data_IF_911425915257
#
_entry.id   IF_911425915257
#
_cell.length_a   1.000
_cell.length_b   1.000
_cell.length_c   1.000
_cell.angle_alpha   90.00
_cell.angle_beta   90.00
_cell.angle_gamma   90.00
#
_symmetry.space_group_name_H-M   'P 1'
#
loop_
_entity.id
_entity.type
_entity.pdbx_description
1 polymer ?
2 non-polymer ?
#
# COMPACT_ATOMS: atom_id res chain seq x y z
N UNK A 29 14.55 7.68 -21.02
CA UNK A 29 13.40 8.55 -21.29
C UNK A 29 12.22 8.13 -20.42
N UNK A 30 11.90 6.84 -20.43
CA UNK A 30 10.89 6.25 -19.58
C UNK A 30 11.55 5.35 -18.53
N UNK A 31 11.14 5.44 -17.28
CA UNK A 31 11.83 4.69 -16.22
C UNK A 31 11.21 3.33 -15.95
N UNK A 32 12.09 2.40 -15.54
CA UNK A 32 11.64 1.12 -15.03
C UNK A 32 11.16 1.32 -13.60
N UNK A 33 10.03 0.72 -13.25
CA UNK A 33 9.41 0.94 -11.95
C UNK A 33 9.24 -0.41 -11.25
N UNK A 34 9.51 -0.44 -9.96
CA UNK A 34 9.36 -1.63 -9.14
C UNK A 34 8.58 -1.25 -7.89
N UNK A 35 7.43 -1.87 -7.70
CA UNK A 35 6.54 -1.58 -6.58
C UNK A 35 6.59 -2.76 -5.62
N UNK A 36 7.37 -2.63 -4.55
CA UNK A 36 7.34 -3.60 -3.46
C UNK A 36 6.10 -3.34 -2.63
N UNK A 37 5.36 -4.41 -2.31
CA UNK A 37 4.13 -4.29 -1.56
C UNK A 37 4.15 -5.31 -0.42
N UNK A 38 4.38 -4.82 0.80
CA UNK A 38 4.44 -5.68 1.97
C UNK A 38 3.05 -5.91 2.54
N UNK A 39 2.82 -7.12 3.08
CA UNK A 39 1.53 -7.51 3.63
C UNK A 39 1.54 -7.30 5.14
N UNK A 40 0.67 -6.40 5.61
CA UNK A 40 0.45 -6.15 7.05
C UNK A 40 1.63 -5.44 7.71
N UNK A 41 2.31 -4.55 6.97
CA UNK A 41 3.44 -3.80 7.49
C UNK A 41 2.93 -2.47 8.04
N UNK A 42 3.06 -2.30 9.36
CA UNK A 42 2.63 -1.07 10.01
C UNK A 42 3.54 0.08 9.62
N UNK A 43 3.02 1.31 9.76
CA UNK A 43 3.86 2.49 9.62
C UNK A 43 4.92 2.56 10.70
N UNK A 44 4.70 1.88 11.83
CA UNK A 44 5.67 1.81 12.91
C UNK A 44 6.77 0.80 12.63
N UNK A 45 6.48 -0.22 11.82
CA UNK A 45 7.36 -1.38 11.66
C UNK A 45 8.46 -1.14 10.62
N UNK A 46 9.23 -0.07 10.82
CA UNK A 46 10.37 0.23 9.95
C UNK A 46 11.35 1.07 10.74
N UNK A 47 12.64 0.78 10.58
CA UNK A 47 13.65 1.46 11.36
C UNK A 47 13.64 2.97 11.16
N UNK A 48 13.36 3.42 9.94
CA UNK A 48 13.27 4.83 9.65
C UNK A 48 12.21 5.53 10.50
N UNK A 49 11.21 4.80 10.97
CA UNK A 49 10.22 5.33 11.91
C UNK A 49 10.68 5.25 13.35
N UNK A 50 11.97 5.01 13.60
CA UNK A 50 12.50 4.92 14.94
C UNK A 50 12.40 3.55 15.58
N UNK A 51 11.87 2.56 14.88
CA UNK A 51 11.75 1.21 15.43
C UNK A 51 13.14 0.60 15.58
N UNK A 52 13.55 0.38 16.82
CA UNK A 52 14.90 -0.05 17.14
C UNK A 52 15.06 -1.57 17.13
N UNK A 53 14.03 -2.32 16.74
CA UNK A 53 14.08 -3.76 16.78
C UNK A 53 13.88 -4.43 15.43
N UNK A 54 13.31 -3.72 14.45
CA UNK A 54 13.36 -4.22 13.08
C UNK A 54 14.79 -4.09 12.55
N UNK A 55 15.06 -4.84 11.48
CA UNK A 55 16.30 -4.67 10.71
C UNK A 55 15.87 -4.52 9.26
N UNK A 56 15.53 -3.30 8.86
CA UNK A 56 15.17 -2.97 7.49
C UNK A 56 16.17 -1.98 6.90
N UNK A 57 17.44 -2.38 6.75
CA UNK A 57 18.46 -1.41 6.35
C UNK A 57 18.33 -0.94 4.91
N UNK A 58 18.07 -1.86 3.98
CA UNK A 58 17.92 -1.47 2.58
C UNK A 58 16.70 -0.57 2.40
N UNK A 59 15.63 -0.82 3.16
CA UNK A 59 14.51 0.11 3.18
C UNK A 59 14.93 1.45 3.76
N UNK A 60 15.64 1.42 4.89
CA UNK A 60 16.16 2.65 5.48
C UNK A 60 17.05 3.40 4.51
N UNK A 61 17.85 2.67 3.73
CA UNK A 61 18.64 3.30 2.68
C UNK A 61 17.75 3.94 1.62
N UNK A 62 16.64 3.28 1.27
CA UNK A 62 15.73 3.83 0.27
C UNK A 62 15.03 5.08 0.77
N UNK A 63 14.71 5.14 2.07
CA UNK A 63 14.06 6.32 2.61
C UNK A 63 15.01 7.51 2.67
N UNK A 64 16.27 7.27 3.02
CA UNK A 64 17.25 8.35 3.00
C UNK A 64 17.67 8.70 1.58
N UNK A 65 17.59 7.73 0.66
CA UNK A 65 17.95 7.99 -0.73
C UNK A 65 16.81 8.64 -1.51
N UNK A 66 15.56 8.32 -1.15
CA UNK A 66 14.41 8.90 -1.80
C UNK A 66 13.54 9.68 -0.83
N UNK A 67 12.28 9.90 -1.17
CA UNK A 67 11.37 10.67 -0.32
C UNK A 67 10.48 9.70 0.44
N UNK A 68 10.56 9.75 1.76
CA UNK A 68 9.75 8.90 2.62
C UNK A 68 8.46 9.62 3.02
N UNK A 69 7.39 8.86 3.14
CA UNK A 69 6.07 9.38 3.52
C UNK A 69 5.69 8.75 4.86
N UNK A 70 5.81 9.50 5.95
CA UNK A 70 5.51 8.93 7.26
C UNK A 70 4.02 8.86 7.51
N UNK A 71 3.25 9.86 7.04
CA UNK A 71 1.81 9.87 7.19
C UNK A 71 1.08 9.24 6.02
N UNK A 72 1.68 8.24 5.38
CA UNK A 72 1.00 7.51 4.32
C UNK A 72 -0.14 6.70 4.93
N UNK A 73 -1.33 6.85 4.37
CA UNK A 73 -2.55 6.30 4.97
C UNK A 73 -3.23 5.40 3.96
N UNK A 74 -3.71 4.26 4.43
CA UNK A 74 -4.38 3.26 3.59
C UNK A 74 -5.88 3.47 3.73
N UNK A 75 -6.59 3.54 2.60
CA UNK A 75 -8.00 3.93 2.62
C UNK A 75 -8.85 2.90 3.37
N UNK A 76 -8.62 1.63 3.12
CA UNK A 76 -9.43 0.59 3.75
C UNK A 76 -8.52 -0.46 4.36
N UNK A 77 -8.44 -0.56 5.68
CA UNK A 77 -7.44 -1.40 6.36
C UNK A 77 -7.74 -2.90 6.25
N UNK A 78 -7.78 -3.40 5.02
CA UNK A 78 -8.05 -4.81 4.74
C UNK A 78 -7.15 -5.24 3.59
N UNK A 79 -6.45 -6.35 3.76
CA UNK A 79 -5.45 -6.77 2.79
C UNK A 79 -6.05 -7.33 1.50
N UNK A 80 -7.14 -6.75 1.02
CA UNK A 80 -7.80 -7.23 -0.19
C UNK A 80 -8.49 -6.10 -0.94
N UNK A 81 -9.19 -5.23 -0.20
CA UNK A 81 -9.74 -4.03 -0.80
C UNK A 81 -8.67 -2.97 -0.98
N UNK A 82 -7.73 -2.89 -0.05
CA UNK A 82 -6.55 -2.04 -0.22
C UNK A 82 -5.77 -2.44 -1.46
N UNK A 83 -5.48 -3.73 -1.60
CA UNK A 83 -4.80 -4.22 -2.79
C UNK A 83 -5.62 -3.94 -4.04
N UNK A 84 -6.95 -4.10 -3.94
CA UNK A 84 -7.81 -3.72 -5.06
C UNK A 84 -7.80 -2.22 -5.29
N UNK A 85 -7.86 -1.42 -4.21
CA UNK A 85 -7.73 0.02 -4.35
C UNK A 85 -6.39 0.38 -4.99
N UNK A 86 -5.36 -0.42 -4.74
CA UNK A 86 -4.08 -0.21 -5.42
C UNK A 86 -4.22 -0.40 -6.92
N UNK A 87 -4.83 -1.53 -7.33
CA UNK A 87 -4.97 -1.81 -8.75
C UNK A 87 -5.87 -0.77 -9.42
N UNK A 88 -7.13 -0.70 -8.99
CA UNK A 88 -8.11 0.09 -9.69
C UNK A 88 -8.01 1.58 -9.35
N UNK A 89 -7.34 1.93 -8.25
CA UNK A 89 -7.17 3.33 -7.92
C UNK A 89 -8.42 4.03 -7.41
N UNK A 90 -9.41 3.29 -6.96
CA UNK A 90 -10.63 3.86 -6.43
C UNK A 90 -10.90 3.34 -5.02
N UNK A 91 -11.36 4.25 -4.16
CA UNK A 91 -11.73 3.93 -2.79
C UNK A 91 -12.75 2.78 -2.76
N UNK A 92 -12.87 2.15 -1.59
CA UNK A 92 -13.75 0.99 -1.47
C UNK A 92 -15.22 1.40 -1.56
N UNK A 93 -15.52 2.67 -1.30
CA UNK A 93 -16.87 3.18 -1.58
C UNK A 93 -17.20 3.02 -3.05
N UNK A 94 -16.21 3.17 -3.93
CA UNK A 94 -16.45 3.17 -5.37
C UNK A 94 -16.29 1.79 -5.99
N UNK A 95 -15.28 1.02 -5.60
CA UNK A 95 -15.15 -0.29 -6.24
C UNK A 95 -16.03 -1.32 -5.55
N UNK A 96 -16.03 -1.35 -4.21
CA UNK A 96 -16.80 -2.33 -3.44
C UNK A 96 -16.35 -3.74 -3.80
N UNK A 97 -15.37 -4.23 -3.05
CA UNK A 97 -14.80 -5.56 -3.28
C UNK A 97 -15.85 -6.63 -3.05
N UNK A 98 -15.76 -7.31 -1.90
CA UNK A 98 -16.44 -8.57 -1.58
C UNK A 98 -15.69 -9.24 -0.44
N UNK A 99 -16.18 -10.40 0.05
CA UNK A 99 -15.67 -11.10 1.26
C UNK A 99 -14.37 -10.52 1.84
N UNK A 101 -12.00 -13.21 0.38
CA UNK A 101 -12.49 -14.03 -0.72
C UNK A 101 -13.30 -13.11 -1.65
N UNK A 102 -13.76 -13.65 -2.78
CA UNK A 102 -14.59 -12.89 -3.68
C UNK A 102 -13.88 -12.31 -4.90
N UNK A 103 -14.36 -12.67 -6.09
CA UNK A 103 -13.84 -12.12 -7.33
C UNK A 103 -14.53 -10.81 -7.65
N UNK A 104 -13.78 -9.91 -8.29
CA UNK A 104 -14.20 -8.54 -8.59
C UNK A 104 -13.28 -8.01 -9.69
N UNK A 105 -13.82 -7.38 -10.72
CA UNK A 105 -15.25 -7.28 -10.99
C UNK A 105 -15.45 -7.39 -12.49
N UNK A 106 -15.68 -8.62 -12.98
CA UNK A 106 -15.91 -8.92 -14.39
C UNK A 106 -15.28 -7.84 -15.28
N UNK A 107 -13.97 -7.65 -15.13
CA UNK A 107 -13.22 -6.48 -15.57
C UNK A 107 -13.97 -5.16 -15.54
N UNK A 108 -14.23 -4.66 -14.34
CA UNK A 108 -14.28 -3.23 -14.06
C UNK A 108 -13.00 -2.62 -14.62
N UNK A 109 -12.14 -2.18 -13.70
CA UNK A 109 -10.77 -2.67 -13.57
C UNK A 109 -10.01 -2.87 -14.88
N UNK A 110 -9.93 -1.82 -15.71
CA UNK A 110 -8.90 -1.76 -16.76
C UNK A 110 -8.85 -0.48 -17.60
N UNK A 111 -8.74 0.73 -17.03
CA UNK A 111 -8.82 1.14 -15.62
C UNK A 111 -8.06 0.31 -14.59
N UNK A 112 -6.79 0.03 -14.86
CA UNK A 112 -5.92 -0.68 -13.93
C UNK A 112 -4.48 -0.37 -14.30
N UNK A 113 -3.65 -0.06 -13.31
CA UNK A 113 -2.36 0.53 -13.60
C UNK A 113 -1.39 -0.42 -14.31
N UNK A 114 -1.34 -1.74 -14.02
CA UNK A 114 -0.47 -2.61 -14.82
C UNK A 114 -0.99 -2.73 -16.24
N UNK A 115 -2.26 -3.10 -16.37
CA UNK A 115 -2.88 -3.33 -17.67
C UNK A 115 -2.88 -2.07 -18.53
N UNK A 116 -2.77 -0.90 -17.91
CA UNK A 116 -2.68 0.33 -18.67
C UNK A 116 -1.28 0.50 -19.26
N UNK A 117 -0.25 0.37 -18.41
CA UNK A 117 1.14 0.42 -18.89
C UNK A 117 1.43 -0.69 -19.88
N UNK A 118 0.79 -1.86 -19.70
CA UNK A 118 0.98 -2.96 -20.63
C UNK A 118 0.52 -2.58 -22.03
N UNK A 119 -0.61 -1.89 -22.14
CA UNK A 119 -1.20 -1.53 -23.42
C UNK A 119 -0.74 -0.16 -23.93
N UNK A 120 0.19 0.50 -23.22
CA UNK A 120 0.66 1.81 -23.65
C UNK A 120 2.16 1.86 -23.91
N UNK A 121 2.97 1.05 -23.23
CA UNK A 121 4.38 1.00 -23.57
C UNK A 121 5.30 0.36 -22.55
N UNK A 122 4.79 -0.58 -21.74
CA UNK A 122 5.58 -1.22 -20.72
C UNK A 122 5.47 -2.73 -20.83
N UNK A 123 6.46 -3.42 -20.25
CA UNK A 123 6.50 -4.88 -20.15
C UNK A 123 6.24 -5.22 -18.68
N UNK A 124 4.97 -5.39 -18.34
CA UNK A 124 4.58 -5.53 -16.94
C UNK A 124 4.90 -6.92 -16.42
N UNK A 125 5.00 -7.02 -15.09
CA UNK A 125 5.28 -8.28 -14.42
C UNK A 125 4.83 -8.27 -12.97
N UNK A 126 4.24 -9.38 -12.52
CA UNK A 126 3.73 -9.48 -11.16
C UNK A 126 4.19 -10.78 -10.53
N UNK A 127 4.45 -10.75 -9.22
CA UNK A 127 4.78 -11.95 -8.46
C UNK A 127 4.26 -11.78 -7.05
N UNK A 128 3.46 -12.74 -6.60
CA UNK A 128 2.97 -12.73 -5.24
C UNK A 128 1.46 -12.80 -5.11
N UNK A 129 0.91 -12.11 -4.13
CA UNK A 129 -0.50 -12.16 -3.81
C UNK A 129 -1.26 -11.08 -4.57
N UNK A 130 -2.13 -11.49 -5.50
CA UNK A 130 -2.97 -10.55 -6.22
C UNK A 130 -4.10 -10.04 -5.34
N UNK A 131 -4.82 -10.96 -4.71
CA UNK A 131 -5.77 -10.58 -3.68
C UNK A 131 -7.13 -10.16 -4.18
N UNK A 132 -7.56 -10.65 -5.34
CA UNK A 132 -8.85 -10.22 -5.86
C UNK A 132 -9.60 -11.42 -6.44
N UNK A 133 -8.86 -12.46 -6.81
CA UNK A 133 -9.44 -13.75 -7.24
C UNK A 133 -10.13 -13.59 -8.60
N UNK A 134 -9.52 -12.79 -9.47
CA UNK A 134 -10.10 -12.50 -10.77
C UNK A 134 -9.31 -13.24 -11.84
N UNK A 135 -10.04 -13.91 -12.74
CA UNK A 135 -9.47 -14.96 -13.60
C UNK A 135 -9.05 -14.37 -14.94
N UNK A 136 -7.86 -13.78 -14.97
CA UNK A 136 -7.24 -13.32 -16.21
C UNK A 136 -5.74 -13.14 -16.04
N UNK A 137 -5.29 -11.89 -15.89
CA UNK A 137 -3.89 -11.53 -15.63
C UNK A 137 -3.00 -11.79 -16.86
N UNK A 138 -1.99 -10.94 -17.07
CA UNK A 138 -1.27 -10.97 -18.35
C UNK A 138 0.21 -10.58 -18.17
N UNK A 139 0.98 -10.88 -19.24
CA UNK A 139 2.36 -10.49 -19.50
C UNK A 139 3.38 -11.47 -18.90
N UNK A 140 3.57 -11.42 -17.59
CA UNK A 140 4.52 -12.30 -16.91
C UNK A 140 4.17 -12.30 -15.44
N UNK A 141 3.81 -13.44 -14.88
CA UNK A 141 3.31 -13.45 -13.52
C UNK A 141 3.40 -14.84 -12.92
N UNK A 142 3.08 -14.90 -11.62
CA UNK A 142 3.04 -16.12 -10.83
C UNK A 142 2.35 -15.80 -9.51
N UNK A 143 1.03 -15.86 -9.49
CA UNK A 143 0.27 -15.51 -8.29
C UNK A 143 0.27 -16.69 -7.32
N UNK A 144 0.62 -16.42 -6.07
CA UNK A 144 0.71 -17.46 -5.04
C UNK A 144 -0.67 -17.60 -4.41
N UNK A 145 -1.47 -18.53 -4.93
CA UNK A 145 -2.88 -18.64 -4.59
C UNK A 145 -3.16 -19.63 -3.47
N UNK A 146 -2.13 -20.22 -2.85
CA UNK A 146 -2.31 -21.25 -1.83
C UNK A 146 -3.10 -20.73 -0.64
N UNK A 147 -4.33 -21.25 -0.47
CA UNK A 147 -5.21 -20.85 0.63
C UNK A 147 -5.42 -19.34 0.66
N UNK A 150 -2.24 -16.33 -1.13
CA UNK A 150 -1.34 -15.78 -0.12
C UNK A 150 -0.39 -16.84 0.44
N UNK A 151 -0.63 -17.22 1.69
CA UNK A 151 0.35 -17.98 2.48
C UNK A 151 0.40 -19.46 2.12
N UNK A 152 0.88 -20.26 3.09
CA UNK A 152 1.19 -21.69 3.07
C UNK A 152 2.65 -21.88 3.46
N UNK A 153 3.20 -20.92 4.21
CA UNK A 153 4.60 -20.84 4.60
C UNK A 153 5.54 -21.24 3.48
N UNK A 154 6.36 -22.27 3.71
CA UNK A 154 7.28 -22.79 2.69
C UNK A 154 6.54 -23.70 1.72
N UNK A 155 6.75 -23.47 0.43
CA UNK A 155 6.02 -24.07 -0.69
C UNK A 155 4.53 -23.73 -0.64
N UNK A 156 3.95 -23.54 -1.81
CA UNK A 156 2.67 -22.85 -1.96
C UNK A 156 2.24 -22.94 -3.41
N UNK A 157 0.92 -22.89 -3.63
CA UNK A 157 0.33 -23.04 -4.95
C UNK A 157 0.48 -21.76 -5.76
N UNK A 158 0.92 -21.91 -7.02
CA UNK A 158 1.17 -20.75 -7.86
C UNK A 158 0.54 -20.78 -9.24
N UNK A 159 -0.33 -19.82 -9.53
CA UNK A 159 -1.04 -19.73 -10.79
C UNK A 159 -0.28 -18.77 -11.72
N UNK A 160 0.37 -19.33 -12.75
CA UNK A 160 1.22 -18.62 -13.68
C UNK A 160 0.57 -18.64 -15.07
N UNK A 161 1.38 -18.67 -16.12
CA UNK A 161 0.90 -18.71 -17.49
C UNK A 161 0.67 -20.16 -17.92
N UNK A 162 -0.28 -20.34 -18.84
CA UNK A 162 -0.71 -21.66 -19.34
C UNK A 162 -1.48 -22.43 -18.28
N UNK A 163 -0.86 -22.79 -17.14
CA UNK A 163 -1.60 -23.49 -16.09
C UNK A 163 -1.04 -23.20 -14.69
N UNK A 164 -0.90 -24.22 -13.84
CA UNK A 164 -0.57 -24.06 -12.42
C UNK A 164 0.60 -24.98 -12.06
N UNK A 165 1.47 -24.47 -11.18
CA UNK A 165 2.68 -25.19 -10.77
C UNK A 165 3.19 -24.59 -9.47
N UNK A 166 3.37 -25.43 -8.45
CA UNK A 166 3.78 -25.03 -7.12
C UNK A 166 5.25 -25.35 -6.91
N UNK A 167 5.93 -24.53 -6.11
CA UNK A 167 7.38 -24.55 -6.08
C UNK A 167 7.91 -24.41 -4.66
N UNK A 168 9.21 -24.67 -4.52
CA UNK A 168 9.85 -24.96 -3.25
C UNK A 168 10.72 -23.79 -2.79
N UNK A 169 10.57 -23.43 -1.50
CA UNK A 169 11.62 -22.94 -0.60
C UNK A 169 11.00 -22.13 0.54
N UNK A 170 10.34 -21.00 0.22
CA UNK A 170 9.71 -20.10 1.17
C UNK A 170 9.26 -18.85 0.43
N UNK A 171 8.10 -18.29 0.80
CA UNK A 171 7.52 -17.17 0.07
C UNK A 171 8.53 -16.06 -0.17
N UNK A 172 9.02 -15.44 0.91
CA UNK A 172 9.83 -14.24 0.82
C UNK A 172 11.00 -14.40 -0.14
N UNK A 173 11.72 -15.52 -0.03
CA UNK A 173 12.86 -15.77 -0.91
C UNK A 173 12.41 -16.12 -2.32
N UNK A 174 11.31 -16.87 -2.45
CA UNK A 174 10.84 -17.29 -3.77
C UNK A 174 10.47 -16.09 -4.63
N UNK A 175 9.52 -15.27 -4.16
CA UNK A 175 9.16 -14.08 -4.92
C UNK A 175 10.31 -13.08 -4.98
N UNK A 176 11.29 -13.20 -4.09
CA UNK A 176 12.48 -12.36 -4.21
C UNK A 176 13.37 -12.79 -5.36
N UNK A 177 13.59 -14.10 -5.49
CA UNK A 177 14.39 -14.60 -6.60
C UNK A 177 13.69 -14.38 -7.94
N UNK A 178 12.36 -14.49 -7.95
CA UNK A 178 11.61 -14.27 -9.18
C UNK A 178 11.79 -12.85 -9.70
N UNK A 179 11.85 -11.88 -8.78
CA UNK A 179 12.11 -10.50 -9.19
C UNK A 179 13.50 -10.37 -9.79
N UNK A 180 14.49 -11.02 -9.18
CA UNK A 180 15.84 -11.03 -9.74
C UNK A 180 15.82 -11.57 -11.17
N UNK A 181 15.20 -12.75 -11.35
CA UNK A 181 15.10 -13.34 -12.68
C UNK A 181 14.39 -12.38 -13.64
N UNK A 182 13.33 -11.71 -13.19
CA UNK A 182 12.61 -10.79 -14.05
C UNK A 182 13.49 -9.65 -14.53
N UNK A 183 14.38 -9.16 -13.64
CA UNK A 183 15.29 -8.09 -14.04
C UNK A 183 16.35 -8.63 -15.00
N UNK A 184 17.08 -9.67 -14.56
CA UNK A 184 18.14 -10.23 -15.39
C UNK A 184 17.60 -10.74 -16.71
N UNK A 185 16.63 -11.65 -16.66
CA UNK A 185 16.11 -12.29 -17.87
C UNK A 185 15.14 -11.39 -18.61
N UNK A 186 13.97 -11.93 -18.99
CA UNK A 186 13.12 -11.28 -19.98
C UNK A 186 11.99 -10.50 -19.30
N UNK A 187 12.42 -9.47 -18.59
CA UNK A 187 11.95 -8.14 -18.87
C UNK A 187 12.93 -7.62 -19.92
N UNK A 188 12.52 -7.62 -21.19
CA UNK A 188 13.48 -7.49 -22.26
C UNK A 188 13.77 -6.01 -22.52
N UNK A 189 15.04 -5.72 -22.81
CA UNK A 189 15.63 -4.40 -22.62
C UNK A 189 15.02 -3.32 -23.49
N UNK A 190 14.06 -3.64 -24.34
CA UNK A 190 13.55 -2.62 -25.27
C UNK A 190 12.64 -1.63 -24.57
N UNK A 191 11.35 -2.05 -24.28
CA UNK A 191 10.45 -1.20 -23.51
C UNK A 191 10.73 -1.34 -22.01
N UNK A 192 10.44 -0.28 -21.26
CA UNK A 192 10.67 -0.32 -19.81
C UNK A 192 9.73 -1.32 -19.14
N UNK A 193 10.20 -1.87 -18.03
CA UNK A 193 9.41 -2.83 -17.27
C UNK A 193 8.84 -2.17 -16.02
N UNK A 194 7.69 -2.67 -15.59
CA UNK A 194 7.04 -2.25 -14.35
C UNK A 194 6.74 -3.53 -13.57
N UNK A 195 7.56 -3.82 -12.57
CA UNK A 195 7.50 -5.09 -11.84
C UNK A 195 6.77 -4.88 -10.52
N UNK A 196 5.59 -5.48 -10.39
CA UNK A 196 4.80 -5.40 -9.17
C UNK A 196 5.12 -6.60 -8.28
N UNK A 197 5.62 -6.33 -7.08
CA UNK A 197 6.00 -7.36 -6.11
C UNK A 197 5.05 -7.30 -4.92
N UNK A 198 4.41 -8.43 -4.62
CA UNK A 198 3.47 -8.52 -3.50
C UNK A 198 3.95 -9.62 -2.57
N UNK A 199 4.62 -9.23 -1.48
CA UNK A 199 5.11 -10.19 -0.51
C UNK A 199 4.01 -10.56 0.47
N UNK A 200 4.00 -11.84 0.86
CA UNK A 200 3.06 -12.32 1.87
C UNK A 200 3.56 -12.08 3.29
N UNK A 201 4.85 -11.83 3.48
CA UNK A 201 5.33 -11.50 4.80
C UNK A 201 5.06 -10.02 5.10
N UNK A 202 4.87 -9.67 6.38
CA UNK A 202 4.76 -10.55 7.55
C UNK A 202 3.32 -10.93 7.93
N UNK A 203 2.52 -11.35 6.95
CA UNK A 203 1.18 -11.87 7.23
C UNK A 203 1.30 -13.26 7.85
N UNK A 204 0.70 -13.43 9.04
CA UNK A 204 0.79 -14.68 9.78
C UNK A 204 0.26 -15.88 8.98
N UNK A 262 5.76 -7.37 26.10
CA UNK A 262 4.84 -8.27 25.40
C UNK A 262 4.12 -7.38 24.35
N UNK A 263 3.11 -7.83 23.58
CA UNK A 263 2.33 -9.07 23.69
C UNK A 263 2.93 -10.25 22.92
N UNK A 264 2.53 -11.46 23.31
CA UNK A 264 3.08 -12.72 22.83
C UNK A 264 4.61 -12.68 22.84
N UNK A 265 5.18 -11.80 23.65
CA UNK A 265 6.61 -11.73 23.94
C UNK A 265 7.49 -11.56 22.71
N UNK A 266 7.70 -12.65 21.97
CA UNK A 266 8.54 -12.59 20.78
C UNK A 266 7.83 -13.11 19.54
N UNK A 267 6.49 -13.21 19.56
CA UNK A 267 5.77 -13.30 18.30
C UNK A 267 5.77 -11.96 17.59
N UNK A 268 5.96 -10.88 18.33
CA UNK A 268 6.22 -9.59 17.71
C UNK A 268 7.63 -9.59 17.12
N UNK A 269 8.54 -10.35 17.73
CA UNK A 269 9.87 -10.57 17.17
C UNK A 269 9.78 -11.24 15.80
N UNK A 270 9.13 -12.40 15.73
CA UNK A 270 9.01 -13.12 14.48
C UNK A 270 8.32 -12.31 13.40
N UNK A 271 7.35 -11.48 13.79
CA UNK A 271 6.75 -10.54 12.85
C UNK A 271 7.82 -9.60 12.28
N UNK A 272 8.64 -9.02 13.17
CA UNK A 272 9.71 -8.14 12.73
C UNK A 272 10.76 -8.89 11.92
N UNK A 273 10.99 -10.17 12.26
CA UNK A 273 11.94 -10.97 11.50
C UNK A 273 11.51 -11.12 10.05
N UNK A 274 10.21 -11.33 9.82
CA UNK A 274 9.73 -11.56 8.46
C UNK A 274 9.92 -10.33 7.57
N UNK A 275 9.91 -9.14 8.16
CA UNK A 275 10.21 -7.93 7.39
C UNK A 275 11.71 -7.77 7.16
N UNK A 276 12.54 -8.37 8.01
CA UNK A 276 13.98 -8.26 7.84
C UNK A 276 14.47 -9.10 6.66
N UNK A 277 13.81 -10.22 6.39
CA UNK A 277 14.14 -11.06 5.25
C UNK A 277 13.63 -10.57 3.92
N UNK A 278 12.71 -9.60 3.93
CA UNK A 278 12.34 -8.93 2.69
C UNK A 278 13.44 -7.98 2.24
N UNK A 279 14.16 -7.38 3.19
CA UNK A 279 15.21 -6.43 2.86
C UNK A 279 16.37 -7.12 2.14
N UNK A 280 16.67 -8.37 2.53
CA UNK A 280 17.67 -9.14 1.81
C UNK A 280 17.32 -9.23 0.33
N UNK A 281 16.04 -9.42 0.02
CA UNK A 281 15.59 -9.40 -1.37
C UNK A 281 15.68 -8.02 -1.98
N UNK A 282 15.63 -6.97 -1.17
CA UNK A 282 15.79 -5.63 -1.73
C UNK A 282 17.26 -5.38 -2.05
N UNK A 283 18.18 -5.90 -1.24
CA UNK A 283 19.59 -5.86 -1.59
C UNK A 283 19.84 -6.56 -2.92
N UNK A 284 19.28 -7.76 -3.09
CA UNK A 284 19.54 -8.55 -4.29
C UNK A 284 18.87 -7.93 -5.52
N UNK A 285 17.67 -7.37 -5.35
CA UNK A 285 17.02 -6.72 -6.48
C UNK A 285 17.89 -5.58 -7.01
N UNK A 286 18.14 -4.55 -6.18
CA UNK A 286 18.89 -3.40 -6.68
C UNK A 286 20.34 -3.75 -7.01
N UNK A 287 20.88 -4.82 -6.43
CA UNK A 287 22.16 -5.35 -6.91
C UNK A 287 22.01 -5.95 -8.29
N UNK A 288 20.87 -6.61 -8.55
CA UNK A 288 20.65 -7.11 -9.91
C UNK A 288 20.54 -5.96 -10.90
N UNK A 289 19.93 -4.86 -10.47
CA UNK A 289 19.77 -3.70 -11.32
C UNK A 289 21.10 -3.08 -11.79
N UNK A 290 22.20 -3.27 -11.08
CA UNK A 290 23.43 -2.69 -11.58
C UNK A 290 24.12 -3.60 -12.62
N UNK A 291 23.91 -4.92 -12.54
CA UNK A 291 24.48 -5.80 -13.55
C UNK A 291 23.86 -5.49 -14.91
N UNK A 292 22.53 -5.51 -14.99
CA UNK A 292 21.82 -5.05 -16.18
C UNK A 292 22.02 -3.56 -16.41
N UNK A 293 22.52 -2.82 -15.43
CA UNK A 293 22.83 -1.42 -15.60
C UNK A 293 21.62 -0.55 -15.89
N UNK A 294 20.72 -0.45 -14.92
CA UNK A 294 19.51 0.35 -15.07
C UNK A 294 19.10 0.94 -13.73
N UNK A 295 19.97 0.82 -12.72
CA UNK A 295 19.59 1.26 -11.37
C UNK A 295 19.42 2.77 -11.29
N UNK A 296 20.13 3.52 -12.13
CA UNK A 296 19.89 4.95 -12.26
C UNK A 296 18.72 5.27 -13.16
N UNK A 297 18.03 4.24 -13.66
CA UNK A 297 16.86 4.40 -14.51
C UNK A 297 15.65 3.64 -13.95
N UNK A 298 15.75 3.11 -12.73
CA UNK A 298 14.67 2.33 -12.14
C UNK A 298 14.29 2.95 -10.80
N UNK A 299 13.23 3.76 -10.83
CA UNK A 299 12.60 4.25 -9.61
C UNK A 299 11.90 3.10 -8.90
N UNK A 300 12.15 2.97 -7.59
CA UNK A 300 11.57 1.90 -6.79
C UNK A 300 10.60 2.48 -5.78
N UNK A 301 9.48 1.79 -5.58
CA UNK A 301 8.40 2.21 -4.70
C UNK A 301 8.09 1.08 -3.74
N UNK A 302 7.99 1.39 -2.46
CA UNK A 302 7.73 0.40 -1.41
C UNK A 302 6.53 0.88 -0.60
N UNK A 303 5.65 -0.05 -0.21
CA UNK A 303 4.50 0.30 0.60
C UNK A 303 4.10 -0.86 1.49
N UNK A 304 3.45 -0.51 2.61
CA UNK A 304 2.77 -1.48 3.44
C UNK A 304 1.31 -1.55 3.02
N UNK A 305 0.76 -2.77 3.07
CA UNK A 305 -0.57 -2.99 2.49
C UNK A 305 -1.65 -2.44 3.40
N UNK A 306 -1.52 -2.62 4.70
CA UNK A 306 -2.45 -2.03 5.67
C UNK A 306 -1.76 -2.00 7.03
N UNK A 307 -2.46 -1.43 8.00
CA UNK A 307 -1.94 -1.31 9.33
C UNK A 307 -2.02 -2.62 10.10
N UNK A 308 -1.76 -2.51 11.40
CA UNK A 308 -1.72 -3.67 12.27
C UNK A 308 -2.08 -3.26 13.68
N UNK A 309 -2.18 -4.26 14.56
CA UNK A 309 -2.37 -4.05 15.99
C UNK A 309 -1.46 -5.03 16.73
N UNK A 310 -0.56 -4.48 17.54
CA UNK A 310 0.39 -5.27 18.33
C UNK A 310 0.21 -4.90 19.80
N UNK A 311 -0.88 -5.36 20.40
CA UNK A 311 -1.09 -5.15 21.81
C UNK A 311 -1.77 -3.85 22.20
N UNK A 312 -1.94 -2.92 21.27
CA UNK A 312 -2.69 -1.70 21.56
C UNK A 312 -4.15 -2.05 21.81
N UNK A 313 -4.73 -1.45 22.85
CA UNK A 313 -6.11 -1.68 23.25
C UNK A 313 -6.37 -3.14 23.64
N UNK A 314 -5.33 -3.88 23.98
CA UNK A 314 -5.37 -5.35 24.02
C UNK A 314 -6.01 -5.89 22.75
N UNK A 315 -5.58 -5.36 21.61
CA UNK A 315 -6.16 -5.69 20.31
C UNK A 315 -5.08 -6.21 19.37
N UNK A 316 -5.51 -7.07 18.45
CA UNK A 316 -4.70 -7.55 17.34
C UNK A 316 -5.50 -7.35 16.06
N UNK A 317 -4.89 -7.70 14.93
CA UNK A 317 -5.56 -7.52 13.65
C UNK A 317 -5.52 -6.07 13.17
N UNK A 318 -6.58 -5.67 12.47
CA UNK A 318 -6.68 -4.31 11.93
C UNK A 318 -8.15 -3.92 11.73
N UNK A 319 -8.48 -3.40 10.55
CA UNK A 319 -9.86 -3.14 10.10
C UNK A 319 -10.50 -1.93 10.74
N UNK A 320 -10.16 -1.62 11.99
CA UNK A 320 -10.65 -0.39 12.59
C UNK A 320 -9.90 0.81 12.02
N UNK A 321 -10.32 2.01 12.40
CA UNK A 321 -9.89 3.24 11.74
C UNK A 321 -9.02 4.09 12.66
N UNK A 322 -8.08 3.42 13.32
CA UNK A 322 -7.07 4.08 14.12
C UNK A 322 -5.80 4.23 13.30
N UNK A 323 -4.92 5.13 13.76
CA UNK A 323 -3.75 5.48 12.96
C UNK A 323 -2.86 4.26 12.70
N UNK A 324 -2.68 3.41 13.72
CA UNK A 324 -1.85 2.22 13.54
C UNK A 324 -2.48 1.20 12.60
N UNK A 325 -3.72 1.41 12.18
CA UNK A 325 -4.40 0.51 11.25
C UNK A 325 -4.53 1.07 9.85
N UNK A 326 -4.55 2.40 9.69
CA UNK A 326 -4.63 3.01 8.38
C UNK A 326 -3.29 3.52 7.87
N UNK A 327 -2.35 3.81 8.75
CA UNK A 327 -1.07 4.37 8.34
C UNK A 327 -0.07 3.26 8.00
N UNK A 328 0.64 3.43 6.91
CA UNK A 328 1.62 2.46 6.41
C UNK A 328 2.86 3.18 5.98
N UNK A 329 4.01 2.49 5.88
CA UNK A 329 5.22 3.14 5.37
C UNK A 329 5.31 3.10 3.86
N UNK A 330 5.33 4.27 3.22
CA UNK A 330 5.45 4.38 1.78
C UNK A 330 6.76 5.07 1.44
N UNK A 331 7.66 4.36 0.78
CA UNK A 331 8.92 4.90 0.31
C UNK A 331 8.85 5.05 -1.20
N UNK A 332 9.23 6.23 -1.69
CA UNK A 332 9.30 6.50 -3.13
C UNK A 332 10.68 7.06 -3.41
N UNK A 333 11.54 6.26 -4.05
CA UNK A 333 12.93 6.63 -4.30
C UNK A 333 13.18 6.66 -5.81
N UNK A 334 13.49 7.84 -6.33
CA UNK A 334 13.75 8.01 -7.75
C UNK A 334 15.22 8.32 -7.97
N UNK A 335 16.01 7.40 -8.53
CA UNK A 335 17.45 7.66 -8.71
C UNK A 335 17.74 8.65 -9.81
N UNK A 336 16.78 8.95 -10.69
CA UNK A 336 16.96 9.94 -11.75
C UNK A 336 16.58 11.33 -11.24
N UNK A 337 15.27 11.55 -11.07
CA UNK A 337 14.73 12.89 -11.08
C UNK A 337 15.16 13.69 -9.87
N UNK A 338 15.38 13.04 -8.72
CA UNK A 338 15.96 13.74 -7.58
C UNK A 338 17.02 12.86 -6.94
N UNK A 339 18.28 13.27 -7.10
CA UNK A 339 19.40 12.60 -6.42
C UNK A 339 19.25 12.60 -4.91
N UNK A 340 18.61 13.62 -4.33
CA UNK A 340 18.59 13.83 -2.89
C UNK A 340 17.17 13.76 -2.34
N UNK A 341 17.07 13.40 -1.06
CA UNK A 341 15.80 13.10 -0.43
C UNK A 341 15.06 14.35 0.00
N UNK A 342 13.82 14.15 0.45
CA UNK A 342 13.09 15.13 1.24
C UNK A 342 11.94 14.40 1.92
N UNK A 343 11.81 14.59 3.23
CA UNK A 343 10.80 13.90 4.01
C UNK A 343 9.48 14.64 3.89
N UNK A 344 8.41 13.93 3.57
CA UNK A 344 7.08 14.50 3.39
C UNK A 344 6.15 14.00 4.50
N UNK A 345 5.32 14.90 5.04
CA UNK A 345 4.54 14.62 6.24
C UNK A 345 3.03 14.63 5.98
N UNK A 346 2.60 14.06 4.86
CA UNK A 346 1.23 14.12 4.39
C UNK A 346 0.80 12.73 3.88
N UNK A 347 -0.17 12.69 2.98
CA UNK A 347 -1.15 11.60 3.04
C UNK A 347 -1.28 10.77 1.77
N UNK A 348 -1.63 9.49 2.00
CA UNK A 348 -2.54 8.68 1.18
C UNK A 348 -1.87 7.65 0.26
N UNK A 349 -2.59 6.55 0.04
CA UNK A 349 -2.16 5.33 -0.63
C UNK A 349 -2.66 5.23 -2.06
N UNK A 350 -3.93 5.53 -2.28
CA UNK A 350 -4.56 5.43 -3.59
C UNK A 350 -3.86 6.36 -4.58
N UNK A 351 -2.90 7.14 -4.08
CA UNK A 351 -2.08 8.01 -4.90
C UNK A 351 -1.03 7.26 -5.70
N UNK A 352 -0.55 6.12 -5.17
CA UNK A 352 0.52 5.40 -5.85
C UNK A 352 0.11 5.02 -7.27
N UNK A 353 -1.12 4.51 -7.43
CA UNK A 353 -1.65 4.19 -8.75
C UNK A 353 -1.44 5.34 -9.72
N UNK A 354 -1.80 6.56 -9.30
CA UNK A 354 -1.51 7.73 -10.14
C UNK A 354 -0.01 7.96 -10.23
N UNK A 355 0.73 7.73 -9.14
CA UNK A 355 2.17 7.88 -9.17
C UNK A 355 2.84 6.87 -10.09
N UNK A 356 2.17 5.76 -10.42
CA UNK A 356 2.72 4.82 -11.40
C UNK A 356 2.54 5.35 -12.81
N UNK A 357 1.30 5.70 -13.18
CA UNK A 357 1.01 6.07 -14.56
C UNK A 357 1.66 7.39 -14.93
N UNK A 358 1.47 8.42 -14.10
CA UNK A 358 2.17 9.69 -14.28
C UNK A 358 3.66 9.49 -14.47
N UNK A 359 4.25 8.59 -13.68
CA UNK A 359 5.66 8.25 -13.80
C UNK A 359 5.97 7.67 -15.17
N UNK A 360 5.07 6.84 -15.70
CA UNK A 360 5.28 6.13 -16.95
C UNK A 360 4.91 6.95 -18.17
N UNK A 361 4.59 8.23 -17.99
CA UNK A 361 4.16 9.05 -19.10
C UNK A 361 2.85 8.61 -19.74
N UNK A 362 1.92 8.07 -18.96
CA UNK A 362 0.64 7.61 -19.45
C UNK A 362 -0.46 8.38 -18.73
N UNK A 363 -1.45 8.85 -19.49
CA UNK A 363 -2.58 9.59 -18.93
C UNK A 363 -3.38 8.71 -17.99
N UNK A 364 -3.38 9.06 -16.71
CA UNK A 364 -4.07 8.25 -15.71
C UNK A 364 -5.57 8.28 -15.96
N UNK A 365 -6.23 7.13 -15.97
CA UNK A 365 -7.68 7.10 -16.27
C UNK A 365 -8.48 8.07 -15.41
N UNK A 366 -9.60 8.52 -15.97
CA UNK A 366 -10.47 9.48 -15.28
C UNK A 366 -11.08 8.87 -14.03
N UNK A 367 -11.20 7.53 -13.99
CA UNK A 367 -11.86 6.88 -12.86
C UNK A 367 -11.05 7.03 -11.58
N UNK A 368 -9.74 6.79 -11.66
CA UNK A 368 -8.88 6.72 -10.48
C UNK A 368 -9.09 7.91 -9.55
N UNK A 369 -9.37 7.61 -8.28
CA UNK A 369 -9.72 8.60 -7.27
C UNK A 369 -8.53 9.01 -6.42
N UNK A 370 -7.34 9.02 -7.00
CA UNK A 370 -6.16 9.49 -6.31
C UNK A 370 -5.51 10.70 -6.96
N UNK A 371 -4.32 11.07 -6.48
CA UNK A 371 -3.53 12.14 -7.08
C UNK A 371 -2.06 11.78 -7.07
N UNK A 372 -1.35 12.24 -8.11
CA UNK A 372 0.06 11.88 -8.31
C UNK A 372 0.94 12.41 -7.19
N UNK A 373 1.91 11.60 -6.75
CA UNK A 373 2.93 12.00 -5.80
C UNK A 373 4.22 12.45 -6.47
N UNK A 374 4.21 12.60 -7.80
CA UNK A 374 5.39 13.14 -8.48
C UNK A 374 5.71 14.57 -8.07
N UNK A 375 4.74 15.50 -7.91
CA UNK A 375 5.10 16.85 -7.44
C UNK A 375 5.82 16.87 -6.09
N UNK A 376 5.67 15.81 -5.30
CA UNK A 376 6.28 15.78 -3.97
C UNK A 376 7.74 15.32 -3.99
N UNK A 377 8.09 14.45 -4.93
CA UNK A 377 9.39 13.78 -4.91
C UNK A 377 10.46 14.61 -5.63
N UNK A 378 10.13 15.22 -6.76
CA UNK A 378 11.04 16.15 -7.41
C UNK A 378 10.86 17.57 -6.89
N UNK A 379 10.20 17.74 -5.74
CA UNK A 379 10.08 19.02 -5.05
C UNK A 379 9.44 20.08 -5.94
N UNK A 380 8.45 19.66 -6.73
CA UNK A 380 7.73 20.55 -7.64
C UNK A 380 6.70 21.38 -6.87
N UNK A 381 5.64 21.80 -7.57
CA UNK A 381 4.60 22.59 -6.95
C UNK A 381 3.72 21.72 -6.05
N UNK A 382 2.82 22.39 -5.32
CA UNK A 382 1.91 21.76 -4.38
C UNK A 382 2.67 20.83 -3.43
N UNK A 383 3.64 21.41 -2.74
CA UNK A 383 4.36 20.67 -1.72
C UNK A 383 3.53 20.49 -0.45
N UNK A 384 2.32 21.07 -0.39
CA UNK A 384 1.37 20.82 0.70
C UNK A 384 0.24 19.91 0.24
N UNK A 385 0.46 19.17 -0.83
CA UNK A 385 -0.44 18.14 -1.32
C UNK A 385 -1.82 18.69 -1.71
N UNK A 386 -2.34 19.70 -0.99
CA UNK A 386 -3.66 20.29 -1.29
C UNK A 386 -4.78 19.24 -1.27
N UNK A 387 -4.57 18.18 -0.50
CA UNK A 387 -5.60 17.18 -0.23
C UNK A 387 -6.01 17.30 1.22
N UNK A 388 -6.59 18.45 1.58
CA UNK A 388 -6.74 18.84 2.97
C UNK A 388 -7.47 17.80 3.80
N UNK A 389 -8.42 17.07 3.20
CA UNK A 389 -9.20 16.07 3.92
C UNK A 389 -9.32 14.82 3.06
N UNK A 390 -9.18 13.65 3.70
CA UNK A 390 -9.19 12.35 3.04
C UNK A 390 -10.27 11.46 3.65
N UNK A 391 -10.52 10.34 2.98
CA UNK A 391 -11.57 9.40 3.36
C UNK A 391 -10.91 8.07 3.76
N UNK A 392 -11.69 7.22 4.45
CA UNK A 392 -11.30 5.84 4.73
C UNK A 392 -12.54 5.08 5.20
N UNK A 393 -12.58 3.77 4.91
CA UNK A 393 -13.83 3.02 5.02
C UNK A 393 -13.54 1.55 5.32
N UNK A 394 -14.61 0.80 5.65
CA UNK A 394 -14.54 -0.64 5.84
C UNK A 394 -15.94 -1.20 5.59
N UNK A 395 -16.17 -1.77 4.41
CA UNK A 395 -17.46 -2.36 4.05
C UNK A 395 -17.35 -3.86 4.38
N UNK A 396 -18.07 -4.29 5.41
CA UNK A 396 -17.67 -5.50 6.14
C UNK A 396 -18.80 -6.52 6.21
N UNK A 397 -18.44 -7.69 6.78
CA UNK A 397 -19.21 -8.91 6.91
C UNK A 397 -19.07 -9.48 8.32
N UNK A 398 -18.24 -10.51 8.45
CA UNK A 398 -18.16 -11.36 9.65
C UNK A 398 -17.61 -10.57 10.84
N UNK A 399 -17.51 -11.26 11.98
CA UNK A 399 -17.56 -10.62 13.30
C UNK A 399 -16.33 -9.74 13.55
N UNK A 400 -16.54 -8.43 13.70
CA UNK A 400 -17.77 -7.74 13.28
C UNK A 400 -17.45 -6.42 12.54
N UNK A 401 -17.33 -5.33 13.28
CA UNK A 401 -17.97 -4.07 12.86
C UNK A 401 -17.31 -3.43 11.65
N UNK A 402 -18.06 -2.61 10.91
CA UNK A 402 -17.50 -1.78 9.86
C UNK A 402 -17.34 -0.34 10.33
N UNK A 403 -16.74 0.53 9.52
CA UNK A 403 -16.61 1.94 9.86
C UNK A 403 -16.38 2.74 8.58
N UNK A 404 -16.59 4.04 8.67
CA UNK A 404 -16.22 4.97 7.60
C UNK A 404 -16.05 6.35 8.21
N UNK A 405 -14.98 7.03 7.81
CA UNK A 405 -14.71 8.34 8.37
C UNK A 405 -13.81 9.15 7.46
N UNK A 406 -13.24 10.19 8.06
CA UNK A 406 -12.36 11.11 7.35
C UNK A 406 -11.25 11.55 8.30
N UNK A 407 -10.13 11.99 7.73
CA UNK A 407 -8.98 12.40 8.54
C UNK A 407 -8.42 13.70 7.97
N UNK A 408 -7.80 14.50 8.83
CA UNK A 408 -7.18 15.76 8.46
C UNK A 408 -5.83 15.86 9.15
N UNK A 409 -5.06 16.90 8.81
CA UNK A 409 -3.70 17.02 9.32
C UNK A 409 -3.64 17.03 10.85
N UNK A 410 -4.71 17.46 11.53
CA UNK A 410 -4.73 17.35 12.98
C UNK A 410 -6.11 16.98 13.53
N UNK A 411 -6.92 16.28 12.74
CA UNK A 411 -8.27 15.89 13.18
C UNK A 411 -8.63 14.53 12.60
N UNK A 412 -9.35 13.74 13.40
CA UNK A 412 -9.78 12.40 13.01
C UNK A 412 -11.26 12.22 13.34
N UNK A 413 -11.93 11.40 12.54
CA UNK A 413 -13.35 11.17 12.73
C UNK A 413 -13.74 9.85 12.05
N UNK A 414 -14.57 9.06 12.74
CA UNK A 414 -15.08 7.82 12.18
C UNK A 414 -16.21 7.29 13.05
N UNK A 415 -17.18 6.62 12.42
CA UNK A 415 -18.33 6.05 13.12
C UNK A 415 -18.66 4.68 12.54
N UNK A 416 -18.90 3.72 13.42
CA UNK A 416 -19.25 2.35 13.02
C UNK A 416 -20.71 2.29 12.59
N UNK A 417 -21.12 1.15 12.03
CA UNK A 417 -22.50 1.05 11.53
C UNK A 417 -23.15 -0.31 11.80
N UNK A 418 -22.37 -1.40 11.83
CA UNK A 418 -22.92 -2.73 12.10
C UNK A 418 -22.23 -3.30 13.33
N UNK A 419 -22.90 -3.21 14.47
CA UNK A 419 -24.24 -2.62 14.52
C UNK A 419 -24.32 -1.49 15.53
N UNK A 420 -24.29 -0.25 15.02
CA UNK A 420 -24.27 0.94 15.87
C UNK A 420 -24.04 2.21 15.05
N UNK A 421 -23.65 3.29 15.73
CA UNK A 421 -23.08 4.50 15.15
C UNK A 421 -22.30 5.20 16.27
N UNK A 422 -21.25 4.54 16.79
CA UNK A 422 -20.40 5.16 17.81
C UNK A 422 -19.51 6.20 17.17
N UNK A 423 -19.96 7.45 17.15
CA UNK A 423 -19.15 8.52 16.60
C UNK A 423 -17.94 8.76 17.48
N UNK A 424 -16.80 9.04 16.83
CA UNK A 424 -15.55 9.30 17.54
C UNK A 424 -14.76 10.38 16.83
N UNK A 425 -14.11 11.25 17.61
CA UNK A 425 -13.30 12.34 17.08
C UNK A 425 -12.11 12.56 17.99
N UNK A 426 -10.92 12.66 17.40
CA UNK A 426 -9.69 12.88 18.15
C UNK A 426 -8.88 13.98 17.48
N UNK A 427 -8.04 14.64 18.28
CA UNK A 427 -7.10 15.62 17.77
C UNK A 427 -5.77 14.92 17.53
N UNK A 428 -5.23 15.08 16.32
CA UNK A 428 -4.10 14.28 15.87
C UNK A 428 -2.79 14.83 16.41
N UNK A 429 -2.67 16.15 16.51
CA UNK A 429 -1.40 16.75 16.92
C UNK A 429 -1.20 16.72 18.42
N UNK A 430 -2.25 16.50 19.22
CA UNK A 430 -2.11 16.44 20.66
C UNK A 430 -2.43 15.08 21.26
N UNK A 431 -3.24 14.26 20.59
CA UNK A 431 -3.57 12.91 21.06
C UNK A 431 -3.30 11.92 19.93
N UNK A 432 -2.03 11.57 19.72
CA UNK A 432 -1.72 10.61 18.64
C UNK A 432 -2.02 9.16 18.99
N UNK A 433 -2.06 8.79 20.26
CA UNK A 433 -2.49 7.45 20.65
C UNK A 433 -4.00 7.39 20.91
N UNK A 434 -4.75 8.41 20.48
CA UNK A 434 -6.19 8.36 20.30
C UNK A 434 -6.91 7.76 21.50
N UNK A 435 -6.60 8.27 22.69
CA UNK A 435 -7.21 7.74 23.91
C UNK A 435 -8.26 8.68 24.48
N UNK A 436 -8.50 9.84 23.88
CA UNK A 436 -9.46 10.81 24.39
C UNK A 436 -10.46 11.19 23.30
N UNK A 437 -11.62 10.54 23.31
CA UNK A 437 -12.69 10.88 22.39
C UNK A 437 -13.21 12.28 22.69
N UNK A 438 -13.35 13.10 21.65
CA UNK A 438 -13.64 14.51 21.81
C UNK A 438 -15.04 14.92 21.36
N UNK A 439 -15.88 13.97 20.95
CA UNK A 439 -17.25 14.36 20.57
C UNK A 439 -18.08 14.59 21.81
N UNK A 440 -19.16 15.33 21.64
CA UNK A 440 -20.00 15.76 22.75
C UNK A 440 -19.55 17.06 23.36
N UNK A 441 -18.24 17.20 23.61
CA UNK A 441 -17.73 18.37 24.30
C UNK A 441 -17.85 19.61 23.43
N UNK A 442 -18.44 20.66 24.01
CA UNK A 442 -18.93 21.81 23.24
C UNK A 442 -17.82 22.52 22.49
N UNK A 443 -16.60 22.54 23.03
CA UNK A 443 -15.51 23.25 22.37
C UNK A 443 -15.07 22.58 21.07
N UNK A 444 -15.47 21.34 20.83
CA UNK A 444 -15.08 20.63 19.62
C UNK A 444 -16.25 19.90 18.96
N UNK A 445 -17.49 20.19 19.33
CA UNK A 445 -18.60 19.60 18.59
C UNK A 445 -18.91 20.38 17.31
N UNK A 446 -18.34 21.58 17.15
CA UNK A 446 -18.42 22.28 15.88
C UNK A 446 -17.41 21.73 14.88
N UNK A 447 -16.21 21.35 15.33
CA UNK A 447 -15.29 20.72 14.40
C UNK A 447 -15.73 19.30 14.09
N UNK A 448 -16.60 18.71 14.91
CA UNK A 448 -17.17 17.42 14.56
C UNK A 448 -18.24 17.58 13.49
N UNK A 449 -19.00 18.67 13.53
CA UNK A 449 -19.99 18.91 12.49
C UNK A 449 -19.34 19.28 11.17
N UNK A 450 -18.18 19.96 11.21
CA UNK A 450 -17.46 20.25 9.98
C UNK A 450 -16.87 18.99 9.37
N UNK A 451 -16.49 18.02 10.21
CA UNK A 451 -15.94 16.76 9.70
C UNK A 451 -17.03 15.77 9.34
N UNK A 452 -18.07 15.68 10.17
CA UNK A 452 -19.22 14.85 9.83
C UNK A 452 -19.84 15.28 8.51
N UNK A 453 -19.86 16.59 8.23
CA UNK A 453 -20.35 17.08 6.95
C UNK A 453 -19.42 16.66 5.81
N UNK A 454 -18.13 17.00 5.93
CA UNK A 454 -17.17 16.66 4.89
C UNK A 454 -17.09 15.16 4.64
N UNK A 455 -17.50 14.33 5.60
CA UNK A 455 -17.55 12.89 5.38
C UNK A 455 -18.60 12.53 4.35
N UNK A 456 -19.84 13.00 4.56
CA UNK A 456 -20.87 12.86 3.53
C UNK A 456 -20.45 13.58 2.25
N UNK A 457 -19.89 14.79 2.40
CA UNK A 457 -19.23 15.48 1.30
C UNK A 457 -17.86 14.88 0.98
N UNK A 458 -17.78 13.55 0.91
CA UNK A 458 -16.60 12.82 0.46
C UNK A 458 -17.00 11.39 0.13
N UNK A 459 -18.04 10.88 0.79
CA UNK A 459 -18.56 9.56 0.47
C UNK A 459 -19.20 9.56 -0.91
N UNK A 460 -20.05 10.55 -1.17
CA UNK A 460 -20.71 10.66 -2.46
C UNK A 460 -19.84 11.30 -3.54
N UNK A 461 -18.72 11.93 -3.17
CA UNK A 461 -17.82 12.49 -4.19
C UNK A 461 -17.05 11.41 -4.94
N UNK A 462 -17.16 10.14 -4.52
CA UNK A 462 -16.57 9.03 -5.23
C UNK A 462 -17.62 8.19 -5.94
N UNK A 463 -18.69 7.82 -5.25
CA UNK A 463 -19.90 7.25 -5.84
C UNK A 463 -19.66 5.92 -6.54
N UNK A 464 -19.38 5.96 -7.84
CA UNK A 464 -19.15 4.74 -8.60
C UNK A 464 -18.26 5.00 -9.81
#
# INVERSE_FOLDING_TARGET
MGSSHHHHHHSSGLVPRGSHMASQTVKKEKPNIIFILTDDQRFDAIGYAGNKFVNTPEMDKLAQQGTYFDHAIVTTPICAASRASLWTGLHERSHNFNFQTGNVREEYMNNAYPKLLKNNGYYTGFYGKYGVRYDNLESQFDEFESYDRNNRYKDKRGYYYKTINNDTVHLTRYTGQQAIDFIDKNATNTQPFMLSLSFSAPHAHDGAPEQYFWQTTTDALLQDTTLPGPDLADEKYFLAQPQAVRDGFNRLRWTWRYDDPEKYQHSLKGYYRMISGIDLEIKKIRDKLKEKGVDKNTVIIVMGDNGYFLGERQLAGKWLMYDNSIRVPLIVFDPRVNKHQDISEMVLNIDVTQTIADLAGVKAPESWQGKSLLPLVKQETSTISRDTILIEHLWDFENIPPSEGVRTEEWKYFRYVNDKTIEELYNIKKDPKEINNLIGKKKYQNVAKALREKLDELIAKNSDEFR
#
